data_IF_506875670864
#
_entry.id   IF_506875670864
#
_cell.length_a   1.000
_cell.length_b   1.000
_cell.length_c   1.000
_cell.angle_alpha   90.00
_cell.angle_beta   90.00
_cell.angle_gamma   90.00
#
_symmetry.space_group_name_H-M   'P 1'
#
loop_
_entity.id
_entity.type
_entity.pdbx_description
1 polymer ?
#
# COMPACT_ATOMS: atom_id res chain seq x y z
N UNK A 1 -4.25 8.50 29.64
CA UNK A 1 -2.95 8.20 28.78
C UNK A 1 -3.85 8.03 27.15
N UNK A 2 -3.33 9.43 26.67
CA UNK A 2 -4.26 9.00 25.17
C UNK A 2 -3.46 8.59 24.49
N UNK A 3 -3.76 7.56 23.71
CA UNK A 3 -3.40 6.64 22.23
C UNK A 3 -2.95 7.55 21.36
N UNK A 4 -2.02 8.55 21.09
CA UNK A 4 -1.32 9.37 20.21
C UNK A 4 -1.65 8.26 18.79
N UNK A 5 -2.37 8.12 17.87
CA UNK A 5 -2.28 7.76 16.33
C UNK A 5 -2.33 8.52 15.54
N UNK A 6 -1.13 8.15 14.54
CA UNK A 6 -0.92 9.56 13.58
C UNK A 6 -1.99 9.24 12.40
N UNK A 7 -3.00 10.39 11.75
CA UNK A 7 -2.87 10.66 10.18
C UNK A 7 -2.01 11.03 8.92
N UNK A 8 -1.77 10.59 8.11
CA UNK A 8 -1.29 11.34 7.40
C UNK A 8 -1.62 11.14 6.07
N UNK A 9 -1.82 12.59 5.40
CA UNK A 9 -3.23 13.00 4.31
C UNK A 9 -2.26 13.19 3.24
N UNK A 10 -1.52 12.94 2.42
CA UNK A 10 -0.87 13.24 0.93
C UNK A 10 -1.64 12.66 -0.07
N UNK A 11 -0.78 13.19 -0.96
CA UNK A 11 -1.30 13.64 -2.52
C UNK A 11 -1.25 12.49 -3.63
N UNK A 12 -1.91 12.32 -4.45
CA UNK A 12 -1.60 11.39 -5.23
C UNK A 12 -2.51 10.47 -6.10
N UNK A 13 -3.03 10.85 -7.31
CA UNK A 13 -3.78 10.86 -8.05
C UNK A 13 -3.48 9.93 -9.18
N UNK A 14 -4.67 8.64 -9.42
CA UNK A 14 -4.40 7.35 -10.11
C UNK A 14 -3.64 6.23 -9.78
N UNK A 15 -3.74 5.14 -9.72
CA UNK A 15 -3.05 3.62 -9.04
C UNK A 15 -1.82 3.14 -10.13
N UNK A 16 -0.63 4.39 -9.92
CA UNK A 16 0.39 3.95 -11.14
C UNK A 16 1.23 3.57 -10.27
N UNK A 17 1.91 2.49 -10.43
CA UNK A 17 3.04 1.86 -9.81
C UNK A 17 4.18 3.26 -9.06
N UNK A 18 4.58 2.91 -7.79
CA UNK A 18 5.60 4.05 -7.25
C UNK A 18 4.91 5.46 -7.37
N UNK A 19 3.59 5.54 -7.34
CA UNK A 19 2.81 6.96 -7.45
C UNK A 19 3.19 7.96 -5.85
N UNK A 20 4.24 8.88 -5.83
CA UNK A 20 4.18 9.52 -4.79
C UNK A 20 5.39 8.92 -3.81
N UNK A 21 6.64 8.26 -4.46
CA UNK A 21 7.75 7.92 -4.11
C UNK A 21 8.22 8.57 -2.48
N UNK A 22 7.72 10.07 -3.08
CA UNK A 22 8.15 11.02 -1.75
C UNK A 22 7.73 10.71 -0.55
N UNK A 23 6.72 10.21 -0.18
CA UNK A 23 6.38 9.64 0.92
C UNK A 23 6.59 8.24 1.88
N UNK A 24 7.59 8.39 0.78
CA UNK A 24 8.53 6.94 1.35
C UNK A 24 9.47 7.52 2.50
N UNK A 25 9.50 8.75 2.15
CA UNK A 25 10.47 9.77 3.93
C UNK A 25 10.22 9.68 4.75
N UNK A 26 8.74 9.37 5.12
CA UNK A 26 8.14 9.43 6.25
C UNK A 26 7.95 7.73 6.63
N UNK A 27 8.02 7.10 5.83
CA UNK A 27 8.31 5.39 6.47
C UNK A 27 9.85 5.04 7.03
N UNK A 28 10.85 6.34 6.25
CA UNK A 28 12.47 5.65 6.68
C UNK A 28 12.27 7.06 8.12
N UNK A 29 11.53 7.83 8.47
CA UNK A 29 11.73 8.44 9.73
C UNK A 29 10.49 7.80 10.75
N UNK A 30 9.66 6.88 10.41
CA UNK A 30 8.85 5.63 11.32
C UNK A 30 10.15 4.59 11.37
N UNK A 31 10.58 3.93 10.95
CA UNK A 31 12.04 3.27 11.03
C UNK A 31 12.58 3.61 12.01
N UNK A 32 13.62 4.66 11.25
CA UNK A 32 14.48 5.22 12.64
C UNK A 32 13.81 5.53 14.18
N UNK A 33 13.11 5.89 14.05
CA UNK A 33 11.78 6.42 15.00
C UNK A 33 11.79 4.77 16.33
N UNK A 34 11.13 3.81 15.84
CA UNK A 34 10.32 2.76 16.16
C UNK A 34 11.78 1.16 16.71
N UNK A 35 13.12 1.62 15.59
CA UNK A 35 14.01 0.52 15.72
C UNK A 35 12.86 -0.90 15.95
N UNK A 36 12.55 -1.34 14.94
CA UNK A 36 11.58 -2.75 14.57
C UNK A 36 12.42 -3.35 14.07
N UNK A 37 12.25 -4.77 14.27
CA UNK A 37 12.60 -5.93 13.37
C UNK A 37 11.77 -6.30 12.19
N UNK A 38 10.40 -5.83 12.59
CA UNK A 38 9.33 -6.17 11.71
C UNK A 38 8.31 -4.95 11.52
N UNK A 39 7.97 -4.77 10.45
CA UNK A 39 7.13 -4.00 10.20
C UNK A 39 6.19 -4.47 9.09
N UNK A 40 4.77 -4.26 9.40
CA UNK A 40 3.62 -4.81 9.07
C UNK A 40 2.70 -3.78 8.19
N UNK A 41 2.19 -3.32 7.26
CA UNK A 41 1.71 -2.90 6.63
C UNK A 41 0.45 -3.73 5.50
N UNK A 42 -0.51 -2.22 5.64
CA UNK A 42 -1.85 -2.46 4.60
C UNK A 42 -2.02 -1.77 4.12
N UNK A 43 -1.84 -2.71 2.62
CA UNK A 43 -2.30 -1.94 1.36
C UNK A 43 -3.92 -1.95 0.87
N UNK A 44 -4.72 -1.44 0.61
CA UNK A 44 -6.31 -1.45 0.63
C UNK A 44 -7.05 0.06 0.59
N UNK A 45 -7.48 -0.33 -0.69
CA UNK A 45 -8.31 -1.52 -1.13
C UNK A 45 -7.06 -1.78 -2.19
N UNK A 46 -6.38 -2.89 -2.70
CA UNK A 46 -5.70 -3.49 -3.47
C UNK A 46 -6.47 -3.28 -5.08
N UNK A 47 -6.57 -3.11 -6.53
CA UNK A 47 -6.74 -3.40 -7.77
C UNK A 47 -6.02 -4.27 -8.42
N UNK A 48 -4.83 -4.36 -9.05
CA UNK A 48 -4.28 -4.74 -9.78
C UNK A 48 -3.27 -5.26 -9.46
N UNK A 49 -2.66 -5.22 -7.70
CA UNK A 49 -1.20 -5.22 -7.41
C UNK A 49 -0.38 -4.08 -7.24
N UNK A 50 -0.83 -2.82 -8.29
CA UNK A 50 0.25 -1.79 -8.82
C UNK A 50 1.10 -1.38 -7.47
N UNK A 51 -0.15 -1.13 -6.24
CA UNK A 51 0.35 -0.08 -5.26
C UNK A 51 1.37 -1.27 -3.65
N UNK A 52 0.74 -2.63 -3.36
CA UNK A 52 1.40 -3.26 -2.75
C UNK A 52 2.68 -3.89 -3.28
N UNK A 53 2.46 -4.07 -4.76
CA UNK A 53 3.91 -3.95 -5.14
C UNK A 53 4.75 -3.00 -5.60
N UNK A 54 4.10 -2.13 -6.06
CA UNK A 54 5.58 -0.80 -5.46
C UNK A 54 5.63 -0.59 -3.88
N UNK A 55 5.33 -1.05 -3.01
CA UNK A 55 5.35 -0.82 -1.39
C UNK A 55 6.82 -1.95 -1.81
N UNK A 56 6.66 -3.17 -2.15
CA UNK A 56 7.11 -4.37 -2.20
C UNK A 56 8.49 -3.65 -2.74
N UNK A 57 8.56 -3.60 -3.22
CA UNK A 57 9.95 -3.18 -4.70
C UNK A 57 10.10 -2.04 -3.80
N UNK A 58 10.23 -1.00 -3.12
CA UNK A 58 10.72 0.29 -2.38
C UNK A 58 11.42 -0.11 -1.26
N UNK A 59 10.68 -1.53 -0.46
CA UNK A 59 11.34 -2.11 0.81
C UNK A 59 12.60 -3.40 0.46
N UNK A 60 12.04 -4.00 -0.71
CA UNK A 60 13.74 -4.69 -1.15
C UNK A 60 14.81 -3.45 -1.62
N UNK A 61 14.45 -2.67 -2.29
CA UNK A 61 15.73 -1.83 -2.35
C UNK A 61 16.11 -1.20 -1.43
N UNK A 62 15.40 -0.34 -0.21
CA UNK A 62 15.37 -0.21 1.01
C UNK A 62 16.14 -0.80 1.93
N UNK A 63 16.16 -2.24 1.73
CA UNK A 63 16.91 -3.43 2.62
C UNK A 63 18.25 -3.46 2.01
N UNK A 64 18.41 -3.37 0.63
CA UNK A 64 19.75 -3.19 -0.33
C UNK A 64 21.06 -1.88 0.00
N UNK A 65 20.13 -1.16 0.20
CA UNK A 65 20.63 0.07 0.81
C UNK A 65 21.32 0.76 1.66
N UNK A 66 20.28 -0.29 3.38
CA UNK A 66 20.21 0.26 4.56
C UNK A 66 20.75 -1.26 4.88
N UNK A 67 21.76 -1.84 5.42
CA UNK A 67 22.35 -3.29 5.28
C UNK A 67 21.44 -4.15 6.73
N UNK A 68 21.04 -2.81 7.48
CA UNK A 68 20.24 -3.72 8.56
C UNK A 68 18.77 -2.79 8.96
N UNK A 69 17.95 -2.71 7.23
CA UNK A 69 16.90 -2.52 7.56
C UNK A 69 15.90 -3.19 7.99
N UNK A 70 14.67 -2.97 8.78
CA UNK A 70 13.77 -4.00 9.11
C UNK A 70 13.13 -5.09 8.27
N UNK A 71 12.78 -6.43 8.72
CA UNK A 71 11.93 -7.29 7.73
C UNK A 71 10.53 -6.40 7.57
N UNK A 72 9.88 -6.71 6.27
CA UNK A 72 8.45 -6.08 5.99
C UNK A 72 7.83 -7.26 5.55
N UNK A 73 6.75 -6.82 5.83
CA UNK A 73 5.80 -7.70 5.66
C UNK A 73 4.32 -6.69 4.91
N UNK A 74 3.93 -7.50 4.02
CA UNK A 74 2.64 -6.49 2.98
C UNK A 74 1.63 -7.06 3.36
N UNK A 75 0.54 -6.67 3.59
CA UNK A 75 -0.93 -7.28 3.45
C UNK A 75 -1.55 -6.74 2.49
N UNK A 76 -2.63 -7.27 1.78
CA UNK A 76 -3.46 -6.49 1.12
C UNK A 76 -5.05 -7.20 1.04
N UNK A 77 -5.76 -6.27 1.15
CA UNK A 77 -7.04 -6.36 1.27
C UNK A 77 -7.86 -5.91 0.24
N UNK A 78 -9.12 -6.41 -0.27
CA UNK A 78 -9.98 -5.74 -1.48
C UNK A 78 -11.57 -6.16 -1.04
N UNK A 79 -12.79 -5.33 -1.10
CA UNK A 79 -14.34 -5.75 -1.18
C UNK A 79 -14.19 -6.46 -2.79
N UNK A 80 -13.84 -7.53 -2.85
CA UNK A 80 -14.84 -8.30 -4.14
C UNK A 80 -13.10 -9.14 -4.72
N UNK A 81 -13.57 -10.58 -4.19
CA UNK A 81 -12.43 -11.57 -5.10
C UNK A 81 -12.31 -11.58 -6.25
N UNK A 82 -12.53 -11.12 -7.34
CA UNK A 82 -12.02 -11.21 -9.00
C UNK A 82 -10.74 -10.39 -9.10
N UNK A 83 -10.55 -9.69 -8.55
CA UNK A 83 -9.73 -8.54 -8.63
C UNK A 83 -7.78 -9.31 -8.35
N UNK A 84 -7.81 -10.15 -7.40
CA UNK A 84 -6.60 -10.84 -7.19
C UNK A 84 -5.83 -11.32 -8.42
N UNK A 85 -6.47 -12.38 -9.11
CA UNK A 85 -5.84 -13.30 -9.91
C UNK A 85 -5.08 -12.10 -10.99
N UNK A 86 -5.61 -11.33 -11.42
CA UNK A 86 -5.07 -10.27 -11.64
C UNK A 86 -3.21 -9.89 -11.54
N UNK A 87 -3.52 -9.22 -9.79
CA UNK A 87 -2.52 -9.45 -9.56
C UNK A 87 -1.53 -10.18 -9.06
N UNK A 88 -1.86 -11.45 -8.49
CA UNK A 88 -1.00 -13.06 -8.81
C UNK A 88 -0.63 -13.50 -9.88
N UNK A 89 -1.29 -12.62 -11.03
CA UNK A 89 -0.99 -13.41 -12.55
C UNK A 89 0.38 -12.45 -12.57
N UNK A 90 0.48 -10.76 -12.49
CA UNK A 90 1.38 -9.97 -12.04
C UNK A 90 2.34 -9.54 -13.75
N UNK A 91 1.20 -9.58 -14.80
CA UNK A 91 1.03 -9.17 -15.98
C UNK A 91 0.57 -7.80 -16.38
N UNK A 92 1.51 -6.77 -16.68
CA UNK A 92 1.06 -5.76 -16.78
C UNK A 92 1.34 -5.38 -18.12
N UNK A 93 0.66 -4.14 -18.98
CA UNK A 93 0.89 -4.02 -20.17
C UNK A 93 2.39 -2.56 -19.84
N UNK A 94 2.92 -2.15 -20.93
CA UNK A 94 3.92 -1.50 -21.17
C UNK A 94 3.62 -0.20 -20.16
N UNK A 95 2.26 0.83 -21.04
CA UNK A 95 1.54 1.72 -20.06
C UNK A 95 1.16 1.83 -18.99
N UNK A 96 1.46 0.81 -17.94
CA UNK A 96 1.30 0.21 -16.76
C UNK A 96 2.35 0.51 -16.34
N UNK A 97 3.55 0.30 -16.98
CA UNK A 97 4.80 0.11 -16.11
C UNK A 97 5.95 1.70 -16.49
N UNK A 98 5.05 2.68 -17.54
CA UNK A 98 5.93 3.42 -17.76
C UNK A 98 6.62 4.72 -16.95
N UNK A 99 5.77 5.10 -16.02
CA UNK A 99 6.15 5.75 -15.18
C UNK A 99 7.28 5.25 -13.68
N UNK A 100 7.28 4.10 -14.31
CA UNK A 100 8.44 3.42 -13.03
C UNK A 100 9.57 3.57 -13.26
N UNK A 101 10.83 4.03 -12.52
CA UNK A 101 11.93 4.20 -12.84
C UNK A 101 12.82 3.45 -13.04
N UNK A 102 14.04 3.64 -14.17
CA UNK A 102 14.29 2.24 -15.03
C UNK A 102 14.85 1.47 -14.15
N UNK A 103 15.81 1.90 -12.57
CA UNK A 103 16.37 1.17 -11.72
C UNK A 103 15.36 -0.23 -11.21
N UNK A 104 14.06 0.62 -11.16
CA UNK A 104 13.21 -0.17 -10.44
C UNK A 104 12.63 -1.44 -11.84
N UNK A 105 12.30 -0.93 -12.18
CA UNK A 105 11.77 -1.54 -14.12
C UNK A 105 12.53 -2.65 -14.58
N UNK A 106 14.12 -2.39 -14.77
CA UNK A 106 15.07 -3.56 -14.91
C UNK A 106 15.23 -4.64 -13.68
N UNK A 107 14.91 -4.11 -12.44
CA UNK A 107 15.27 -5.19 -11.04
C UNK A 107 13.97 -5.58 -11.35
N UNK A 108 12.80 -5.40 -11.46
CA UNK A 108 11.73 -6.54 -10.59
C UNK A 108 10.69 -6.51 -12.42
N UNK A 109 10.97 -6.17 -13.29
CA UNK A 109 9.98 -6.62 -14.65
C UNK A 109 10.91 -7.05 -15.44
N UNK A 110 10.37 -8.33 -16.37
CA UNK A 110 10.75 -8.57 -17.59
C UNK A 110 9.79 -8.60 -18.67
N UNK A 111 10.20 -8.27 -19.94
CA UNK A 111 9.14 -8.58 -20.99
C UNK A 111 9.06 -9.69 -21.17
N UNK A 112 7.64 -10.12 -21.50
CA UNK A 112 7.30 -11.12 -22.15
C UNK A 112 7.15 -11.56 -23.44
N UNK A 113 8.16 -12.20 -24.04
CA UNK A 113 8.15 -12.19 -25.78
C UNK A 113 7.22 -12.36 -26.65
N UNK A 114 6.22 -12.47 -26.12
CA UNK A 114 4.83 -12.51 -26.89
C UNK A 114 4.32 -11.41 -26.74
N UNK A 115 4.33 -11.00 -28.29
CA UNK A 115 3.59 -10.09 -28.32
C UNK A 115 1.99 -10.19 -28.39
N UNK A 116 1.27 -9.78 -27.41
CA UNK A 116 -0.55 -9.73 -27.17
C UNK A 116 -0.24 -9.30 -28.61
N UNK A 117 -1.83 -9.30 -29.22
CA UNK A 117 -2.65 -8.08 -30.00
C UNK A 117 -2.44 -6.94 -29.49
N UNK A 118 -2.62 -6.51 -28.51
CA UNK A 118 -2.80 -5.23 -27.50
C UNK A 118 -0.94 -4.73 -26.95
N UNK A 119 0.10 -4.83 -27.86
CA UNK A 119 1.75 -4.78 -27.69
C UNK A 119 2.32 -5.14 -26.82
N UNK A 120 3.50 -4.96 -26.20
CA UNK A 120 4.70 -5.65 -25.12
C UNK A 120 3.76 -5.41 -23.75
N UNK A 121 3.97 -6.93 -23.19
CA UNK A 121 3.53 -7.18 -21.61
C UNK A 121 4.68 -7.83 -20.99
N UNK A 122 5.14 -7.21 -19.77
CA UNK A 122 5.65 -7.21 -18.82
C UNK A 122 4.96 -8.15 -17.14
N UNK A 123 5.85 -9.09 -17.20
CA UNK A 123 5.81 -9.63 -15.70
C UNK A 123 6.72 -9.40 -14.79
N UNK A 124 5.84 -8.93 -13.45
CA UNK A 124 6.69 -8.76 -11.94
C UNK A 124 7.36 -9.81 -11.63
N UNK A 125 8.27 -9.83 -10.54
CA UNK A 125 9.05 -10.72 -10.12
C UNK A 125 8.26 -11.17 -9.38
N UNK A 126 8.37 -13.12 -9.25
CA UNK A 126 7.53 -13.72 -8.23
C UNK A 126 8.04 -13.10 -7.18
N UNK A 127 9.17 -13.47 -6.78
CA UNK A 127 9.24 -12.67 -5.39
C UNK A 127 9.00 -11.56 -4.49
N UNK A 128 8.85 -10.40 -5.31
CA UNK A 128 7.73 -9.18 -5.34
C UNK A 128 5.92 -9.82 -4.81
N UNK A 129 5.74 -10.90 -5.87
CA UNK A 129 4.29 -11.13 -5.41
C UNK A 129 4.47 -11.78 -4.30
N UNK A 130 4.79 -12.54 -3.75
CA UNK A 130 5.01 -13.79 -2.86
C UNK A 130 5.42 -12.62 -1.64
N UNK A 131 6.01 -11.27 -1.82
CA UNK A 131 6.22 -10.54 -0.49
C UNK A 131 4.92 -10.39 0.04
N UNK A 132 3.92 -10.00 -0.44
CA UNK A 132 2.68 -9.95 -0.49
C UNK A 132 1.88 -10.93 -0.19
N UNK A 133 0.79 -10.88 0.88
CA UNK A 133 -0.15 -11.52 1.35
C UNK A 133 -1.52 -10.82 1.39
N UNK A 134 -2.61 -11.53 0.53
CA UNK A 134 -4.00 -11.48 0.14
C UNK A 134 -4.86 -12.04 0.95
N UNK A 135 -5.32 -10.91 1.52
CA UNK A 135 -6.30 -11.00 2.38
C UNK A 135 -7.38 -11.22 1.91
N UNK A 136 -8.50 -11.94 1.38
CA UNK A 136 -9.88 -12.10 0.14
C UNK A 136 -10.99 -11.79 1.07
N UNK A 137 -11.30 -11.46 2.25
CA UNK A 137 -12.28 -11.74 2.87
C UNK A 137 -12.79 -10.35 3.26
N UNK A 138 -14.13 -10.06 3.18
CA UNK A 138 -14.77 -8.94 3.51
C UNK A 138 -14.24 -8.24 4.66
N UNK A 139 -13.34 -7.31 4.73
CA UNK A 139 -12.86 -6.78 6.12
C UNK A 139 -14.14 -5.62 6.58
N UNK A 140 -14.64 -5.51 5.61
CA UNK A 140 -15.92 -4.63 6.39
C UNK A 140 -16.94 -5.93 7.51
N UNK A 141 -17.61 -7.20 6.84
CA UNK A 141 -18.00 -8.17 7.69
C UNK A 141 -17.36 -8.19 8.90
N UNK A 142 -16.31 -8.84 8.73
CA UNK A 142 -15.13 -9.69 9.58
C UNK A 142 -13.67 -9.21 9.08
N UNK A 143 -12.60 -8.98 10.04
CA UNK A 143 -11.48 -8.42 9.84
C UNK A 143 -10.58 -8.65 11.04
N UNK A 144 -11.48 -9.87 12.04
CA UNK A 144 -10.53 -10.40 12.90
C UNK A 144 -9.47 -11.31 12.21
N UNK A 145 -9.20 -11.60 11.57
CA UNK A 145 -8.05 -12.04 11.11
C UNK A 145 -6.59 -11.05 10.60
N UNK A 146 -7.10 -9.80 10.59
CA UNK A 146 -6.27 -9.20 9.89
C UNK A 146 -5.19 -8.65 11.72
N UNK A 147 -3.78 -8.90 11.61
CA UNK A 147 -3.34 -8.10 12.45
C UNK A 147 -3.09 -6.62 12.74
N UNK A 148 -2.48 -6.30 14.02
CA UNK A 148 -1.97 -4.56 14.20
C UNK A 148 -1.24 -4.26 12.31
N UNK A 149 -1.24 -3.23 12.61
CA UNK A 149 -0.20 -3.09 11.08
C UNK A 149 0.42 -1.56 11.66
N UNK A 150 1.72 -1.58 11.28
CA UNK A 150 2.34 0.07 11.68
C UNK A 150 2.20 1.03 10.60
N UNK A 151 2.04 0.45 9.49
CA UNK A 151 1.38 1.50 8.41
C UNK A 151 -0.30 0.86 7.66
N UNK A 152 -0.65 1.46 7.25
CA UNK A 152 -2.04 1.68 6.72
C UNK A 152 -1.88 2.28 5.27
N UNK A 153 -2.28 1.98 4.24
CA UNK A 153 -2.09 2.57 2.89
C UNK A 153 -3.42 2.57 2.46
N UNK A 154 -4.48 3.80 2.34
CA UNK A 154 -5.72 3.40 1.61
C UNK A 154 -5.91 5.21 0.89
N UNK A 155 -5.57 4.80 -0.57
CA UNK A 155 -5.37 5.69 -1.34
C UNK A 155 -6.76 5.53 -2.70
N UNK A 156 -7.05 6.77 -2.93
CA UNK A 156 -7.91 6.84 -4.23
C UNK A 156 -9.37 5.55 -4.17
N UNK A 157 -9.57 5.40 -3.08
CA UNK A 157 -10.83 4.65 -2.75
C UNK A 157 -12.02 5.22 -1.85
N UNK A 158 -11.53 5.80 -0.88
CA UNK A 158 -12.00 6.37 0.30
C UNK A 158 -13.39 7.60 -0.92
N UNK A 159 -12.75 8.34 -1.41
CA UNK A 159 -13.66 9.67 -2.24
C UNK A 159 -14.82 8.85 -3.16
N UNK A 160 -14.67 7.74 -3.33
CA UNK A 160 -15.96 6.77 -3.82
C UNK A 160 -16.99 6.08 -3.11
N UNK A 161 -16.65 5.86 -1.85
CA UNK A 161 -17.28 5.16 -0.69
C UNK A 161 -18.28 5.86 -0.14
N UNK A 162 -19.86 5.42 0.16
CA UNK A 162 -20.81 6.11 0.93
C UNK A 162 -20.44 6.91 2.05
N UNK A 163 -20.41 7.38 2.86
CA UNK A 163 -19.99 8.20 3.87
C UNK A 163 -20.23 7.05 5.12
N UNK A 164 -21.33 6.19 5.31
CA UNK A 164 -21.29 5.08 6.37
C UNK A 164 -20.34 3.88 6.05
N UNK A 165 -19.95 3.72 5.07
CA UNK A 165 -18.89 2.56 5.43
C UNK A 165 -17.50 3.10 5.38
N UNK A 166 -17.22 4.95 4.23
CA UNK A 166 -15.81 5.49 4.85
C UNK A 166 -16.10 5.31 6.71
N UNK A 167 -16.93 5.84 7.41
CA UNK A 167 -16.52 5.48 8.72
C UNK A 167 -16.41 4.47 9.33
N UNK A 168 -17.19 3.00 8.97
CA UNK A 168 -16.71 1.55 9.39
C UNK A 168 -15.16 1.17 8.82
N UNK A 169 -14.66 1.89 7.61
CA UNK A 169 -13.42 1.43 7.24
C UNK A 169 -12.12 2.41 8.12
N UNK A 170 -13.01 3.69 8.82
CA UNK A 170 -11.63 4.40 9.87
C UNK A 170 -11.75 3.54 10.59
N UNK A 171 -13.05 3.34 11.67
CA UNK A 171 -12.45 2.82 12.88
C UNK A 171 -11.97 1.31 12.24
N UNK A 172 -12.25 0.48 11.70
CA UNK A 172 -11.38 -0.59 11.35
C UNK A 172 -9.84 -0.23 11.06
N UNK A 173 -9.54 0.84 10.38
CA UNK A 173 -8.05 1.07 10.23
C UNK A 173 -7.58 1.78 11.93
N UNK A 174 -8.48 2.18 12.08
CA UNK A 174 -8.19 2.33 14.05
C UNK A 174 -7.54 1.36 14.90
N UNK A 175 -8.56 0.60 14.62
CA UNK A 175 -8.43 -0.87 15.34
C UNK A 175 -7.50 -1.62 15.12
N UNK A 176 -6.58 -1.58 13.68
CA UNK A 176 -5.74 -2.03 13.15
C UNK A 176 -4.39 -1.85 13.49
N UNK A 177 -3.91 -0.25 13.67
CA UNK A 177 -3.27 0.63 13.63
C UNK A 177 -2.38 0.52 14.68
N UNK A 178 -1.21 0.27 14.96
CA UNK A 178 -0.24 0.42 16.21
C UNK A 178 -0.54 1.69 16.81
N UNK A 179 -0.30 2.15 17.96
CA UNK A 179 -0.10 3.07 18.59
C UNK A 179 1.15 4.11 17.90
N UNK A 180 1.30 5.16 17.52
CA UNK A 180 1.75 5.91 16.59
C UNK A 180 2.23 5.56 15.32
N UNK A 181 1.61 4.67 14.81
CA UNK A 181 1.45 4.11 13.21
C UNK A 181 1.11 5.00 12.70
N UNK A 182 1.32 5.27 10.80
CA UNK A 182 0.87 5.56 10.29
C UNK A 182 -0.29 5.52 9.30
N UNK A 183 -1.33 5.97 9.21
CA UNK A 183 -2.77 5.65 8.01
C UNK A 183 -2.14 7.11 6.90
N UNK A 184 -1.92 6.53 5.84
CA UNK A 184 -1.37 6.98 4.86
C UNK A 184 -2.74 7.13 3.59
N UNK A 185 -2.94 8.46 3.39
CA UNK A 185 -4.49 8.68 2.80
C UNK A 185 -4.52 9.48 1.17
N UNK A 186 -5.01 9.18 0.23
CA UNK A 186 -5.02 10.54 -0.86
C UNK A 186 -5.35 11.81 -0.21
N UNK A 187 -5.33 13.15 -0.99
CA UNK A 187 -5.25 14.59 -0.38
C UNK A 187 -6.93 14.47 -1.03
N UNK A 188 -7.42 14.31 -2.12
CA UNK A 188 -8.80 14.66 -2.63
C UNK A 188 -9.78 13.63 -1.48
N UNK A 189 -8.98 12.98 -0.44
CA UNK A 189 -10.19 12.12 0.69
C UNK A 189 -9.95 12.44 1.47
N UNK A 190 -9.74 14.06 2.03
CA UNK A 190 -9.77 14.24 3.26
C UNK A 190 -10.71 14.14 3.90
N UNK A 191 -10.73 13.00 5.13
CA UNK A 191 -11.54 12.94 6.12
C UNK A 191 -11.82 14.10 7.06
N UNK A 192 -13.18 14.30 7.25
CA UNK A 192 -13.91 15.07 8.25
C UNK A 192 -13.23 14.04 9.26
N UNK A 193 -12.56 14.38 9.99
CA UNK A 193 -11.96 13.81 11.38
C UNK A 193 -13.08 14.31 12.53
N UNK A 194 -13.99 13.56 12.25
CA UNK A 194 -15.51 14.25 13.12
C UNK A 194 -14.90 13.96 14.56
N UNK A 195 -14.29 12.69 15.32
CA UNK A 195 -13.77 12.66 16.34
C UNK A 195 -12.32 12.34 16.39
N UNK A 196 -11.59 13.29 16.17
CA UNK A 196 -10.15 13.35 16.51
C UNK A 196 -9.43 11.69 16.55
N UNK A 197 -9.73 10.66 15.45
CA UNK A 197 -9.85 9.30 15.74
C UNK A 197 -8.26 9.54 15.23
N UNK A 198 -7.46 10.73 14.39
CA UNK A 198 -5.88 11.08 14.21
C UNK A 198 -5.83 11.78 14.26
N UNK A 199 -4.21 12.07 14.08
CA UNK A 199 -3.52 12.90 14.28
C UNK A 199 -3.44 13.27 13.31
N UNK A 200 -3.40 14.93 11.93
CA UNK A 200 -2.48 14.75 10.72
C UNK A 200 -1.14 15.10 11.20
N UNK A 201 -0.24 14.63 10.22
CA UNK A 201 0.85 15.09 10.61
C UNK A 201 2.11 15.98 9.28
N UNK A 202 0.94 15.41 8.16
CA UNK A 202 1.13 16.11 6.71
C UNK A 202 0.48 16.24 5.60
N UNK A 203 0.00 17.30 4.76
CA UNK A 203 -0.59 17.91 4.25
C UNK A 203 0.43 18.01 2.68
N UNK A 204 0.96 17.76 2.58
CA UNK A 204 2.20 18.02 1.24
C UNK A 204 2.62 17.39 -0.04
#
# INVERSE_FOLDING_TARGET
>A
MESKRFLEIINGSNSSFLTNYSQFKYIKALLKKHKKKYIHIWSFPCASGEEPFSLAMYFDQLKKSIGNSPKFKIYTSRFNHNTFEKARKGIYKEKTILEIPQIYKKTYFKEIPMASANGAEYSISRDIINSVEFFEEDIIKDHSKLPKFDIIVCRNFLFSVKEIFKNRLLEIFKDHLIDMGLLIIGISEMIMNKDNIFKLVDLR
#
